data_IF_147973755188
#
_entry.id   IF_147973755188
#
_cell.length_a   1.000
_cell.length_b   1.000
_cell.length_c   1.000
_cell.angle_alpha   90.00
_cell.angle_beta   90.00
_cell.angle_gamma   90.00
#
_symmetry.space_group_name_H-M   'P 1'
#
loop_
_entity.id
_entity.type
_entity.pdbx_description
1 polymer ?
#
# COMPACT_ATOMS: atom_id res chain seq x y z
N UNK A 1 -9.26 20.67 -17.66
CA UNK A 1 -7.85 20.95 -16.82
C UNK A 1 -7.67 21.55 -15.62
N UNK A 2 -9.02 22.32 -15.36
CA UNK A 2 -9.17 22.93 -14.24
C UNK A 2 -10.22 22.03 -13.10
N UNK A 3 -10.57 21.23 -13.44
CA UNK A 3 -11.68 19.92 -13.26
C UNK A 3 -10.67 19.48 -12.31
N UNK A 4 -9.43 18.93 -12.95
CA UNK A 4 -7.89 17.93 -11.97
C UNK A 4 -8.05 19.03 -11.05
N UNK A 5 -7.39 19.80 -11.06
CA UNK A 5 -7.16 21.02 -10.02
C UNK A 5 -8.04 21.38 -9.05
N UNK A 6 -9.31 21.00 -8.82
CA UNK A 6 -10.27 20.94 -8.25
C UNK A 6 -10.50 19.73 -7.14
N UNK A 7 -9.91 18.82 -8.24
CA UNK A 7 -10.26 17.31 -7.68
C UNK A 7 -8.65 17.43 -6.52
N UNK A 8 -7.53 17.64 -7.23
CA UNK A 8 -6.24 17.79 -6.47
C UNK A 8 -6.56 18.64 -5.07
N UNK A 9 -7.30 19.50 -5.14
CA UNK A 9 -7.30 20.63 -3.94
C UNK A 9 -8.22 19.80 -2.50
N UNK A 10 -8.98 19.51 -3.43
CA UNK A 10 -10.29 17.80 -2.27
C UNK A 10 -9.10 17.06 -1.53
N UNK A 11 -7.72 16.35 -1.82
CA UNK A 11 -7.09 15.99 -1.61
C UNK A 11 -5.94 16.91 -0.36
N UNK A 12 -6.07 17.95 -0.67
CA UNK A 12 -5.00 18.47 0.55
C UNK A 12 -5.43 18.29 2.04
N UNK A 13 -6.18 18.40 2.16
CA UNK A 13 -6.59 18.08 3.78
C UNK A 13 -6.53 16.55 4.32
N UNK A 14 -6.45 15.32 3.11
CA UNK A 14 -5.83 14.27 3.24
C UNK A 14 -4.85 13.67 3.01
N UNK A 15 -3.41 14.47 2.55
CA UNK A 15 -2.41 14.39 1.79
C UNK A 15 -1.85 13.75 2.91
N UNK A 16 -1.66 13.58 4.43
CA UNK A 16 -1.00 12.93 5.39
C UNK A 16 -1.22 11.86 5.78
N UNK A 17 -3.02 10.81 5.08
CA UNK A 17 -3.10 9.89 4.99
C UNK A 17 -2.82 9.33 3.81
N UNK A 18 -2.78 10.33 2.63
CA UNK A 18 -1.93 9.14 1.22
C UNK A 18 -0.12 9.54 1.41
N UNK A 19 0.20 10.23 1.74
CA UNK A 19 2.12 10.06 2.19
C UNK A 19 2.36 9.07 3.18
N UNK A 20 1.24 8.69 4.32
CA UNK A 20 1.54 7.57 5.11
C UNK A 20 1.24 6.05 4.55
N UNK A 21 0.57 6.28 3.30
CA UNK A 21 0.00 4.71 2.91
C UNK A 21 1.66 4.99 1.78
N UNK A 22 2.11 5.58 1.00
CA UNK A 22 2.99 5.79 -0.05
C UNK A 22 4.58 5.25 0.47
N UNK A 23 4.64 6.02 2.00
CA UNK A 23 5.81 5.49 2.45
C UNK A 23 5.81 4.56 2.98
N UNK A 24 4.49 3.61 3.58
CA UNK A 24 4.37 2.10 3.87
C UNK A 24 4.56 1.25 2.50
N UNK A 25 3.89 1.69 1.49
CA UNK A 25 4.19 1.11 0.41
C UNK A 25 5.59 0.87 -0.22
N UNK A 26 6.38 2.37 -0.16
CA UNK A 26 7.57 2.12 -0.12
C UNK A 26 8.83 1.31 0.69
N UNK A 27 8.32 1.17 1.77
CA UNK A 27 9.24 0.48 2.95
C UNK A 27 8.87 -1.01 2.79
N UNK A 28 7.69 -1.15 2.12
CA UNK A 28 7.18 -2.94 2.28
C UNK A 28 7.79 -3.09 0.29
N UNK A 29 7.62 -2.27 -0.08
CA UNK A 29 8.77 -3.27 -1.27
C UNK A 29 10.42 -2.84 -1.39
N UNK A 30 10.96 -1.78 -0.13
CA UNK A 30 12.38 -2.11 -0.38
C UNK A 30 12.51 -3.39 0.86
N UNK A 31 11.37 -3.64 1.84
CA UNK A 31 11.33 -4.92 2.27
C UNK A 31 11.61 -6.28 1.66
N UNK A 32 10.54 -6.60 0.48
CA UNK A 32 10.69 -7.24 -0.29
C UNK A 32 11.96 -7.21 -1.27
N UNK A 33 12.45 -6.31 -1.86
CA UNK A 33 13.42 -6.79 -2.58
C UNK A 33 14.59 -6.82 -1.72
N UNK A 34 15.01 -6.44 -0.54
CA UNK A 34 15.91 -6.62 0.49
C UNK A 34 15.81 -8.54 0.77
N UNK A 35 14.48 -8.70 0.95
CA UNK A 35 14.03 -10.32 1.41
C UNK A 35 14.48 -11.07 0.86
N UNK A 36 14.67 -10.64 -0.55
CA UNK A 36 15.05 -11.53 -2.34
C UNK A 36 16.18 -11.80 -2.21
N UNK A 37 16.81 -10.92 -2.17
CA UNK A 37 18.23 -10.66 -2.36
C UNK A 37 18.70 -11.16 -1.01
N UNK A 38 19.12 -11.08 0.14
CA UNK A 38 19.28 -11.77 1.54
C UNK A 38 19.29 -13.60 1.00
N UNK A 39 18.10 -13.77 0.47
CA UNK A 39 17.50 -15.14 0.62
C UNK A 39 18.28 -16.09 -0.79
N UNK A 40 18.70 -15.05 -1.83
CA UNK A 40 19.17 -15.33 -2.76
C UNK A 40 20.68 -15.57 -2.03
N UNK A 41 21.82 -14.76 -1.85
CA UNK A 41 22.52 -14.65 -1.25
C UNK A 41 22.96 -15.77 -0.57
N UNK A 42 21.61 -16.49 0.57
CA UNK A 42 21.69 -17.41 1.84
C UNK A 42 22.04 -18.67 0.87
N UNK A 43 21.25 -18.68 0.14
CA UNK A 43 20.81 -20.31 -0.75
C UNK A 43 22.56 -20.52 -1.29
N UNK A 44 22.99 -19.84 -1.79
CA UNK A 44 24.34 -19.41 -2.61
C UNK A 44 25.47 -20.18 -1.96
N UNK A 45 25.46 -18.75 -0.64
CA UNK A 45 26.54 -19.35 0.83
C UNK A 45 26.65 -20.19 1.03
N UNK A 46 25.14 -21.08 1.08
CA UNK A 46 25.16 -22.54 2.06
C UNK A 46 25.75 -23.44 0.99
N UNK A 47 25.08 -23.16 -0.43
CA UNK A 47 25.50 -24.35 -1.26
C UNK A 47 27.12 -24.47 -1.54
N UNK A 48 27.86 -23.11 -1.40
CA UNK A 48 29.55 -23.22 -1.43
C UNK A 48 29.86 -23.86 0.00
N UNK A 49 29.06 -23.35 0.79
CA UNK A 49 29.57 -24.05 1.77
C UNK A 49 29.23 -25.72 2.23
N UNK A 50 28.33 -26.07 1.74
CA UNK A 50 28.41 -27.37 1.41
C UNK A 50 29.13 -28.10 0.49
N UNK A 51 29.82 -27.30 -0.74
CA UNK A 51 30.50 -28.22 -1.16
C UNK A 51 32.06 -28.01 -0.40
N UNK A 52 32.58 -26.90 0.62
CA UNK A 52 33.59 -27.24 1.16
C UNK A 52 33.93 -28.17 2.32
N UNK A 53 32.69 -28.43 2.82
CA UNK A 53 32.37 -29.49 3.54
C UNK A 53 32.70 -31.06 3.26
N UNK A 54 32.14 -31.01 1.91
CA UNK A 54 32.50 -32.73 1.45
C UNK A 54 33.62 -32.52 0.99
N UNK A 55 34.55 -31.90 0.92
CA UNK A 55 36.23 -32.29 0.34
C UNK A 55 37.43 -31.67 2.26
N UNK A 56 36.18 -32.16 2.83
CA UNK A 56 36.88 -32.29 4.63
C UNK A 56 37.47 -30.58 4.57
N UNK A 57 36.80 -29.84 4.46
CA UNK A 57 37.35 -28.22 4.53
C UNK A 57 36.12 -27.35 4.98
N UNK A 58 35.68 -27.80 6.62
CA UNK A 58 34.54 -26.92 7.24
C UNK A 58 34.99 -25.33 7.26
N UNK A 59 34.35 -24.59 6.55
CA UNK A 59 33.89 -23.37 6.27
C UNK A 59 33.29 -23.10 7.48
N UNK A 60 33.52 -22.41 8.47
CA UNK A 60 32.50 -21.78 9.30
C UNK A 60 31.27 -20.89 8.89
N UNK A 61 30.03 -21.28 8.11
CA UNK A 61 29.34 -20.67 8.16
C UNK A 61 28.22 -20.20 9.20
N UNK A 62 28.11 -19.26 9.05
CA UNK A 62 27.31 -18.51 10.57
C UNK A 62 25.51 -18.29 9.59
N UNK A 63 24.55 -19.44 9.86
CA UNK A 63 23.85 -19.58 9.21
C UNK A 63 22.28 -18.87 9.86
N UNK A 64 22.94 -18.30 11.31
CA UNK A 64 21.71 -17.65 12.59
C UNK A 64 21.61 -16.51 12.22
N UNK A 65 22.69 -15.21 11.74
CA UNK A 65 22.20 -14.25 11.80
C UNK A 65 21.49 -14.00 10.51
N UNK A 66 21.93 -14.18 9.14
CA UNK A 66 21.21 -14.51 7.85
C UNK A 66 19.72 -15.12 7.87
N UNK A 67 19.18 -16.01 8.45
CA UNK A 67 17.92 -16.46 9.07
C UNK A 67 17.48 -15.84 9.69
N UNK A 68 17.73 -14.74 10.54
CA UNK A 68 17.41 -13.79 11.74
C UNK A 68 16.27 -12.80 10.92
N UNK A 69 17.18 -12.50 9.91
CA UNK A 69 17.28 -10.94 9.57
C UNK A 69 16.37 -11.52 8.03
N UNK A 70 16.36 -12.66 7.28
CA UNK A 70 15.10 -13.10 6.52
C UNK A 70 14.08 -13.13 7.59
N UNK A 71 13.69 -13.47 8.60
CA UNK A 71 12.59 -13.52 9.62
C UNK A 71 12.20 -12.16 9.56
N UNK A 72 12.88 -11.73 10.12
CA UNK A 72 12.56 -9.73 10.62
C UNK A 72 12.14 -9.24 9.32
N UNK A 73 12.46 -9.38 7.91
CA UNK A 73 12.06 -8.79 6.66
C UNK A 73 10.78 -9.42 6.77
N UNK A 74 10.58 -10.51 6.62
CA UNK A 74 9.76 -11.11 6.12
C UNK A 74 8.48 -10.69 6.72
N UNK A 75 8.01 -10.81 8.11
CA UNK A 75 7.71 -9.84 9.53
C UNK A 75 7.20 -8.34 9.01
N UNK A 76 8.12 -8.12 8.56
CA UNK A 76 8.20 -6.20 8.23
C UNK A 76 7.43 -5.94 6.68
N UNK A 77 7.74 -7.18 6.23
CA UNK A 77 7.13 -7.20 4.97
C UNK A 77 5.78 -7.22 4.91
N UNK A 78 4.80 -8.28 5.49
CA UNK A 78 3.43 -8.69 6.20
C UNK A 78 2.84 -7.47 6.85
N UNK A 79 4.02 -7.32 8.17
CA UNK A 79 2.84 -5.89 8.73
C UNK A 79 2.67 -4.77 7.99
N UNK A 80 3.83 -4.13 7.28
CA UNK A 80 3.94 -3.18 6.04
C UNK A 80 2.88 -3.20 5.01
N UNK A 81 2.41 -4.66 4.41
CA UNK A 81 1.16 -4.35 3.84
C UNK A 81 -0.26 -4.07 4.37
N UNK A 82 -0.05 -5.27 5.91
CA UNK A 82 -1.04 -4.77 6.00
C UNK A 82 -1.73 -3.02 6.46
N UNK A 83 -0.36 -2.93 7.10
CA UNK A 83 -0.44 -1.34 7.60
C UNK A 83 -1.03 -0.39 6.38
N UNK A 84 -0.15 -0.67 5.07
CA UNK A 84 -0.15 -0.23 3.59
C UNK A 84 -1.99 -0.20 3.27
N UNK A 85 -2.57 -1.40 3.10
CA UNK A 85 -4.02 -1.81 3.17
C UNK A 85 -4.41 -1.34 4.30
N UNK A 86 -4.67 -0.79 5.43
CA UNK A 86 -5.10 -0.20 6.75
C UNK A 86 -5.26 1.34 6.28
N UNK A 87 -4.25 2.17 6.26
CA UNK A 87 -4.07 3.72 5.83
C UNK A 87 -4.81 4.21 4.67
N UNK A 88 -4.95 3.14 2.89
CA UNK A 88 -5.17 3.61 2.18
C UNK A 88 -6.52 3.04 1.85
N UNK A 89 -7.36 2.38 2.65
CA UNK A 89 -8.48 1.92 2.86
C UNK A 89 -9.32 3.23 4.02
N UNK A 90 -8.47 3.40 4.61
CA UNK A 90 -8.99 4.57 5.57
C UNK A 90 -9.05 6.31 4.92
N UNK A 91 -7.61 6.32 4.12
CA UNK A 91 -8.04 7.30 2.94
C UNK A 91 -8.92 7.37 1.91
N UNK A 92 -9.15 6.07 1.76
CA UNK A 92 -10.21 6.27 0.40
C UNK A 92 -11.75 6.77 1.36
N UNK A 93 -12.18 5.99 2.19
CA UNK A 93 -13.62 5.96 2.90
C UNK A 93 -13.64 7.92 3.53
N UNK A 94 -12.54 8.57 4.08
CA UNK A 94 -12.36 10.29 4.52
C UNK A 94 -12.90 10.92 2.69
N UNK A 95 -12.43 10.57 1.72
CA UNK A 95 -11.71 10.97 0.32
C UNK A 95 -13.62 10.58 0.07
N UNK A 96 -14.36 10.04 -0.04
CA UNK A 96 -15.69 9.50 -0.02
C UNK A 96 -16.37 10.22 0.15
N UNK A 97 -16.12 10.09 1.87
CA UNK A 97 -17.33 11.06 2.46
C UNK A 97 -17.32 12.42 2.36
N UNK A 98 -15.98 12.76 1.80
CA UNK A 98 -15.73 14.48 1.33
C UNK A 98 -16.80 14.41 0.02
N UNK A 99 -16.60 13.75 -0.97
CA UNK A 99 -17.32 13.62 -2.40
C UNK A 99 -18.60 13.69 -2.12
N UNK A 100 -19.22 12.78 -1.16
CA UNK A 100 -20.51 12.16 -0.95
C UNK A 100 -21.62 13.50 -0.38
N UNK A 101 -20.72 14.24 0.53
CA UNK A 101 -20.99 15.86 1.26
C UNK A 101 -20.80 16.95 0.28
N UNK A 102 -19.72 17.41 -0.31
CA UNK A 102 -20.19 17.86 -1.41
C UNK A 102 -21.36 17.82 -2.47
N UNK A 103 -21.40 16.55 -2.60
CA UNK A 103 -22.82 16.52 -3.76
C UNK A 103 -24.03 16.45 -3.34
N UNK A 104 -23.90 16.51 -2.05
CA UNK A 104 -25.11 16.79 -1.57
C UNK A 104 -25.58 18.27 -1.09
N UNK A 105 -24.40 18.91 -1.03
CA UNK A 105 -24.52 20.19 -0.56
C UNK A 105 -24.71 21.11 -2.00
N UNK A 106 -24.31 20.23 -3.59
CA UNK A 106 -24.92 20.63 -4.68
C UNK A 106 -26.35 20.41 -5.02
N UNK A 107 -26.74 19.17 -4.66
CA UNK A 107 -27.65 18.99 -4.76
C UNK A 107 -28.94 20.00 -3.80
N UNK A 108 -28.34 20.06 -2.69
CA UNK A 108 -29.64 21.11 -1.93
C UNK A 108 -30.19 22.14 -2.93
N UNK A 109 -29.30 23.19 -3.46
CA UNK A 109 -30.46 24.66 -3.82
C UNK A 109 -30.68 23.84 -5.53
N UNK A 110 -30.91 23.17 -6.00
CA UNK A 110 -31.59 22.56 -7.25
C UNK A 110 -33.26 21.85 -6.37
N UNK A 111 -33.99 23.16 -6.49
CA UNK A 111 -35.71 23.22 -5.94
C UNK A 111 -36.03 21.68 -5.97
N UNK A 112 -37.14 21.24 -5.22
CA UNK A 112 -37.59 19.79 -5.17
C UNK A 112 -38.22 19.90 -6.56
N UNK A 113 -39.08 20.81 -7.23
CA UNK A 113 -39.90 20.59 -8.49
C UNK A 113 -38.84 20.12 -9.86
N UNK A 114 -37.53 20.11 -9.90
CA UNK A 114 -36.89 19.33 -10.91
C UNK A 114 -36.47 18.21 -10.55
N UNK A 115 -35.76 17.93 -8.95
CA UNK A 115 -35.65 16.37 -8.97
C UNK A 115 -36.66 15.40 -9.16
N UNK A 116 -38.37 15.88 -8.67
CA UNK A 116 -39.26 15.19 -9.28
C UNK A 116 -39.08 15.08 -10.86
N UNK A 117 -38.81 15.36 -12.05
CA UNK A 117 -38.70 15.42 -13.22
C UNK A 117 -37.60 14.31 -13.69
N UNK A 118 -36.90 13.74 -12.54
CA UNK A 118 -35.81 12.81 -12.93
C UNK A 118 -36.30 11.63 -12.27
N UNK A 119 -37.00 10.70 -12.97
CA UNK A 119 -36.95 9.40 -12.51
C UNK A 119 -36.03 9.06 -11.71
N UNK A 120 -36.01 8.16 -10.35
CA UNK A 120 -34.86 7.91 -9.42
C UNK A 120 -33.95 6.79 -10.79
N UNK A 121 -34.98 5.92 -11.66
CA UNK A 121 -34.54 4.78 -12.21
C UNK A 121 -33.41 5.73 -13.51
N UNK A 122 -33.44 6.78 -13.75
CA UNK A 122 -32.69 7.23 -14.83
C UNK A 122 -30.94 7.69 -14.41
N UNK A 123 -31.16 8.18 -13.14
CA UNK A 123 -29.92 8.62 -12.74
C UNK A 123 -28.85 7.39 -11.90
N UNK A 124 -29.79 5.74 -12.24
CA UNK A 124 -28.85 4.83 -11.88
C UNK A 124 -28.78 3.74 -13.23
N UNK A 125 -28.71 4.45 -13.67
CA UNK A 125 -29.05 3.78 -15.45
C UNK A 125 -27.82 4.73 -16.53
N UNK A 126 -27.10 5.83 -15.98
CA UNK A 126 -26.15 6.21 -16.50
C UNK A 126 -24.26 6.27 -15.22
#
# INVERSE_FOLDING_TARGET
>A
MKDLWFFLKLFKPHSIWLAGGISLSLLTALASIALLTLSGWFISASAIAGLFAIDGNTLAFNFMLPAAQIRALAITRTLGRYGERLVTHEAIFRVLAGIRSWFFQQLIPLVPGRLSALRSGDLLSR
#
